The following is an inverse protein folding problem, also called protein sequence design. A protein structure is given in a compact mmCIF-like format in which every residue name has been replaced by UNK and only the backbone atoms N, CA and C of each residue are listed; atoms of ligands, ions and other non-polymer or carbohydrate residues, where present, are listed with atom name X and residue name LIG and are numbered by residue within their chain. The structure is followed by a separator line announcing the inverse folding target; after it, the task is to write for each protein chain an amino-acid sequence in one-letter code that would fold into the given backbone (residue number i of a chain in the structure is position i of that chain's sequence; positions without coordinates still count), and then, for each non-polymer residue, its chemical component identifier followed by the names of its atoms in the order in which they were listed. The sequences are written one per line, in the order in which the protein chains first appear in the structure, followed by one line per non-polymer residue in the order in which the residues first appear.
data_IF_285434043744
#
_entry.id   IF_285434043744
#
_cell.length_a   1.000
_cell.length_b   1.000
_cell.length_c   1.000
_cell.angle_alpha   90.00
_cell.angle_beta   90.00
_cell.angle_gamma   90.00
#
_symmetry.space_group_name_H-M   'P 1'
#
loop_
_entity.id
_entity.type
_entity.pdbx_description
1 polymer ?
#
# COMPACT_ATOMS: atom_id res chain seq x y z
N UNK A 1 56.66 25.21 -43.75
CA UNK A 1 56.07 24.17 -43.72
C UNK A 1 55.54 24.56 -42.14
N UNK A 2 54.56 25.00 -41.39
CA UNK A 2 54.94 25.70 -39.91
C UNK A 2 54.21 24.90 -39.13
N UNK A 3 54.67 24.33 -37.82
CA UNK A 3 54.41 23.30 -37.26
C UNK A 3 53.63 23.72 -35.93
N UNK A 4 53.44 25.58 -36.10
CA UNK A 4 52.53 26.27 -35.28
C UNK A 4 50.99 26.34 -35.66
N UNK A 5 50.96 25.97 -36.79
CA UNK A 5 49.48 25.76 -37.71
C UNK A 5 49.11 24.32 -37.26
N UNK A 6 49.89 23.36 -36.86
CA UNK A 6 48.64 22.18 -36.67
C UNK A 6 48.31 22.32 -35.32
N UNK A 7 48.83 22.85 -34.53
CA UNK A 7 48.65 22.56 -32.86
C UNK A 7 47.20 23.32 -32.58
N UNK A 8 46.96 24.76 -33.04
CA UNK A 8 45.98 25.49 -33.22
C UNK A 8 44.58 24.76 -33.71
N UNK A 9 44.85 23.83 -34.62
CA UNK A 9 43.70 23.46 -35.42
C UNK A 9 43.08 22.12 -34.42
N UNK A 10 43.63 21.41 -34.05
CA UNK A 10 43.98 20.13 -32.98
C UNK A 10 42.97 20.69 -32.06
N UNK A 11 43.66 21.82 -31.18
CA UNK A 11 42.64 22.58 -29.88
C UNK A 11 41.55 22.62 -30.01
N UNK A 12 40.62 23.53 -31.22
CA UNK A 12 39.63 23.91 -31.88
C UNK A 12 38.68 22.84 -32.36
N UNK A 13 39.45 21.57 -32.77
CA UNK A 13 38.50 19.77 -32.85
C UNK A 13 38.12 19.56 -31.52
N UNK A 14 38.74 19.49 -30.40
CA UNK A 14 38.72 19.29 -29.44
C UNK A 14 38.04 19.62 -28.13
N UNK A 15 37.21 21.03 -28.13
CA UNK A 15 36.44 21.87 -27.81
C UNK A 15 35.33 22.00 -28.08
N UNK A 16 34.88 21.50 -29.26
CA UNK A 16 33.97 21.46 -30.44
C UNK A 16 33.41 19.69 -29.71
N UNK A 17 33.85 19.07 -29.77
CA UNK A 17 33.29 17.68 -29.20
C UNK A 17 33.02 17.33 -27.67
N UNK A 18 33.39 18.11 -26.94
CA UNK A 18 32.59 18.02 -25.46
C UNK A 18 31.27 18.89 -25.42
N UNK A 19 30.66 19.43 -25.72
CA UNK A 19 29.64 20.39 -26.08
C UNK A 19 28.42 19.59 -26.64
N UNK A 20 28.62 18.27 -27.60
CA UNK A 20 27.71 17.38 -28.24
C UNK A 20 26.95 16.25 -27.43
N UNK A 21 27.71 16.13 -26.26
CA UNK A 21 27.43 15.36 -25.17
C UNK A 21 26.23 16.35 -24.28
N UNK A 22 25.05 15.68 -24.89
CA UNK A 22 23.74 16.58 -23.90
C UNK A 22 23.73 15.99 -22.70
N UNK A 23 23.94 16.26 -21.68
CA UNK A 23 23.71 16.09 -20.41
C UNK A 23 22.66 14.77 -20.12
N UNK A 24 23.50 13.68 -20.11
CA UNK A 24 22.37 12.32 -19.72
C UNK A 24 21.36 13.38 -18.78
N UNK A 25 19.87 13.35 -19.07
CA UNK A 25 18.80 13.62 -18.63
C UNK A 25 19.14 12.74 -17.17
N UNK A 26 19.18 13.64 -16.25
CA UNK A 26 19.49 12.92 -14.87
C UNK A 26 18.25 12.27 -14.17
N UNK A 27 18.18 10.63 -15.07
CA UNK A 27 17.06 9.86 -14.81
C UNK A 27 16.56 9.95 -13.19
N UNK A 28 15.89 11.05 -12.61
CA UNK A 28 15.65 11.58 -11.11
C UNK A 28 15.02 9.63 -10.67
N UNK A 29 16.19 9.83 -9.66
CA UNK A 29 15.95 7.93 -9.42
C UNK A 29 14.73 7.43 -8.77
N UNK A 30 14.17 6.89 -9.50
CA UNK A 30 12.70 6.55 -9.34
C UNK A 30 12.36 5.62 -7.76
N UNK A 31 11.67 6.45 -6.94
CA UNK A 31 12.10 5.54 -5.36
C UNK A 31 10.93 5.25 -5.30
N UNK A 32 10.60 3.64 -5.65
CA UNK A 32 9.44 2.91 -5.46
C UNK A 32 10.03 1.74 -4.19
N UNK A 33 9.29 1.97 -3.21
CA UNK A 33 8.93 1.12 -1.65
C UNK A 33 8.40 0.90 -1.72
N UNK A 34 7.82 -0.50 -0.89
CA UNK A 34 6.49 -1.23 -0.43
C UNK A 34 7.13 -1.54 0.97
N UNK A 35 5.63 -1.26 1.42
CA UNK A 35 5.87 -1.59 2.86
C UNK A 35 4.20 -2.50 3.31
N UNK A 36 4.46 -3.46 4.72
CA UNK A 36 3.45 -4.67 5.07
C UNK A 36 2.92 -3.52 6.73
N UNK A 37 1.87 -3.25 6.72
CA UNK A 37 1.38 -2.40 7.94
C UNK A 37 0.41 -3.10 8.65
N UNK A 38 0.45 -3.84 9.84
CA UNK A 38 -0.44 -4.80 10.97
C UNK A 38 -1.22 -3.02 11.48
N UNK A 39 -2.38 -3.49 11.33
CA UNK A 39 -3.09 -2.73 12.15
C UNK A 39 -4.41 -3.26 12.61
N UNK A 40 -5.21 -2.64 14.05
CA UNK A 40 -6.23 -3.23 14.90
C UNK A 40 -7.32 -3.25 13.88
N UNK A 41 -8.53 -3.96 13.67
CA UNK A 41 -10.21 -3.67 13.39
C UNK A 41 -10.37 -3.17 14.61
N UNK A 42 -11.16 -1.71 15.38
CA UNK A 42 -11.49 -1.32 16.05
C UNK A 42 -13.26 -1.20 15.78
N UNK A 43 -14.04 -0.88 16.66
CA UNK A 43 -15.28 -0.76 16.12
C UNK A 43 -15.79 0.30 15.36
N UNK A 44 -14.88 1.21 15.94
CA UNK A 44 -15.05 2.77 14.91
C UNK A 44 -14.33 3.07 14.13
N UNK A 45 -13.24 2.28 13.63
CA UNK A 45 -12.31 2.24 12.71
C UNK A 45 -12.52 2.46 11.27
N UNK A 46 -11.62 2.94 10.89
CA UNK A 46 -12.32 3.01 9.03
C UNK A 46 -11.67 1.87 8.12
N UNK A 47 -11.01 0.84 9.24
CA UNK A 47 -10.60 -0.39 8.78
C UNK A 47 -12.34 -1.95 8.74
N UNK A 48 -13.02 -0.83 10.31
CA UNK A 48 -14.17 -1.94 10.51
C UNK A 48 -15.17 -1.13 9.45
N UNK A 49 -15.12 -0.18 9.23
CA UNK A 49 -16.39 0.01 8.04
C UNK A 49 -15.51 -0.25 6.56
N UNK A 50 -14.48 -0.44 6.12
CA UNK A 50 -14.09 -0.75 5.45
C UNK A 50 -14.69 -2.55 5.19
N UNK A 51 -14.31 -2.81 6.04
CA UNK A 51 -14.51 -4.74 5.89
C UNK A 51 -16.27 -4.69 6.05
N UNK A 52 -16.93 -4.49 6.57
CA UNK A 52 -18.17 -4.28 6.58
C UNK A 52 -18.61 -3.99 4.95
N UNK A 53 -18.03 -2.82 4.86
CA UNK A 53 -18.40 -2.27 3.37
C UNK A 53 -18.21 -3.21 1.95
N UNK A 54 -17.01 -3.64 2.37
CA UNK A 54 -16.29 -4.80 1.40
C UNK A 54 -17.56 -6.27 1.33
N UNK A 55 -17.57 -6.73 2.47
CA UNK A 55 -18.79 -7.60 2.93
C UNK A 55 -20.30 -7.66 1.79
N UNK A 56 -20.92 -6.10 2.27
CA UNK A 56 -21.57 -6.02 1.89
C UNK A 56 -21.95 -5.80 0.02
N UNK A 57 -20.59 -5.11 -0.85
CA UNK A 57 -20.47 -5.26 -1.97
C UNK A 57 -20.68 -6.40 -2.57
N UNK A 58 -19.88 -7.64 -1.79
CA UNK A 58 -20.10 -8.48 -2.37
C UNK A 58 -20.91 -9.61 -2.40
N UNK A 59 -21.88 -9.24 -1.00
CA UNK A 59 -23.06 -9.75 -1.10
C UNK A 59 -24.20 -9.21 -1.90
N UNK A 60 -24.11 -8.00 -2.43
CA UNK A 60 -25.04 -7.53 -3.03
C UNK A 60 -24.86 -7.72 -4.56
N UNK A 61 -23.78 -7.79 -4.79
CA UNK A 61 -23.18 -8.18 -6.42
C UNK A 61 -23.37 -9.86 -6.49
N UNK A 62 -23.60 -11.03 -5.54
CA UNK A 62 -23.96 -12.29 -5.77
C UNK A 62 -22.96 -12.83 -6.93
N UNK A 63 -21.77 -12.66 -7.64
CA UNK A 63 -21.41 -12.56 -8.44
C UNK A 63 -19.27 -12.32 -8.35
N UNK A 64 -19.31 -11.93 -6.93
CA UNK A 64 -17.90 -11.49 -6.72
C UNK A 64 -17.57 -12.64 -5.86
N UNK A 65 -16.50 -13.31 -6.69
CA UNK A 65 -15.68 -14.31 -5.66
C UNK A 65 -14.18 -13.64 -4.92
N UNK A 66 -14.11 -14.19 -3.96
CA UNK A 66 -13.27 -13.80 -3.10
C UNK A 66 -11.99 -14.79 -2.48
N UNK A 67 -11.13 -14.38 -2.10
CA UNK A 67 -9.97 -15.53 -1.73
C UNK A 67 -9.82 -15.00 -0.46
N UNK A 68 -9.28 -16.63 0.43
CA UNK A 68 -8.89 -15.93 1.94
C UNK A 68 -7.62 -16.05 2.20
N UNK A 69 -7.12 -16.40 1.63
CA UNK A 69 -5.37 -15.99 1.38
C UNK A 69 -4.86 -15.71 -0.34
N UNK A 70 -3.71 -14.69 0.39
CA UNK A 70 -3.02 -14.01 -1.18
C UNK A 70 -2.75 -15.28 -2.07
N UNK A 71 -2.19 -16.63 -1.58
CA UNK A 71 -1.53 -17.68 -2.58
C UNK A 71 -2.83 -18.21 -3.00
N UNK A 72 -3.97 -18.13 -2.30
CA UNK A 72 -5.37 -19.13 -2.64
C UNK A 72 -5.44 -19.22 -4.24
N UNK A 73 -5.06 -20.53 -4.51
CA UNK A 73 -5.56 -20.53 -6.20
C UNK A 73 -6.79 -20.41 -6.53
N UNK A 74 -7.56 -20.69 -5.54
CA UNK A 74 -9.43 -21.11 -5.51
C UNK A 74 -10.12 -19.61 -4.65
N UNK A 75 -10.95 -18.90 -5.99
CA UNK A 75 -11.54 -17.53 -5.30
C UNK A 75 -13.35 -18.48 -4.83
N UNK A 76 -13.51 -18.11 -4.36
CA UNK A 76 -14.96 -18.46 -3.48
C UNK A 76 -16.27 -17.34 -3.06
N UNK A 77 -16.85 -18.14 -3.56
CA UNK A 77 -18.64 -17.09 -3.05
C UNK A 77 -18.08 -17.45 -1.49
N UNK A 78 -19.20 -15.64 -0.89
CA UNK A 78 -18.81 -15.38 0.20
C UNK A 78 -19.45 -16.57 1.08
N UNK A 79 -20.83 -17.18 0.69
CA UNK A 79 -21.22 -18.12 1.58
C UNK A 79 -20.41 -18.93 1.85
N UNK A 80 -19.58 -19.79 0.73
CA UNK A 80 -18.69 -20.62 0.57
C UNK A 80 -17.80 -20.56 1.99
N UNK A 81 -17.10 -19.22 1.73
CA UNK A 81 -15.86 -18.65 2.92
C UNK A 81 -16.41 -18.38 3.99
N UNK A 82 -17.54 -17.83 4.33
CA UNK A 82 -18.28 -17.80 5.45
C UNK A 82 -18.49 -19.43 6.31
N UNK A 83 -19.14 -20.27 5.66
CA UNK A 83 -19.49 -21.23 6.16
C UNK A 83 -18.31 -22.50 5.93
N UNK A 84 -16.42 -22.07 5.33
CA UNK A 84 -15.98 -22.72 5.91
C UNK A 84 -15.24 -22.44 7.24
N UNK A 85 -15.44 -20.43 7.49
CA UNK A 85 -14.58 -20.21 8.62
C UNK A 85 -15.60 -20.74 9.94
N UNK A 86 -17.09 -20.44 9.42
CA UNK A 86 -17.68 -21.02 10.66
C UNK A 86 -17.62 -22.50 11.02
N UNK A 87 -17.51 -23.62 9.86
CA UNK A 87 -17.76 -25.15 10.37
C UNK A 87 -15.98 -25.56 10.30
N UNK A 88 -14.85 -24.49 9.97
CA UNK A 88 -13.37 -25.33 10.30
C UNK A 88 -13.26 -24.51 11.40
N UNK A 89 -13.82 -23.39 11.64
CA UNK A 89 -12.77 -22.57 12.55
C UNK A 89 -13.62 -21.92 14.02
N UNK A 90 -15.27 -21.83 13.62
CA UNK A 90 -16.16 -21.59 14.84
C UNK A 90 -16.18 -20.18 14.65
N UNK A 91 -15.61 -19.19 13.44
CA UNK A 91 -15.36 -18.01 13.63
C UNK A 91 -16.40 -17.44 12.42
N UNK A 92 -17.03 -15.90 12.83
CA UNK A 92 -17.77 -15.38 11.45
C UNK A 92 -16.29 -14.82 11.03
N UNK A 93 -16.67 -14.17 9.17
CA UNK A 93 -16.12 -13.22 8.99
C UNK A 93 -15.79 -12.23 9.58
N UNK A 94 -16.93 -11.37 10.22
CA UNK A 94 -16.92 -10.09 11.15
C UNK A 94 -15.88 -10.28 12.12
N UNK A 95 -15.98 -11.25 12.55
CA UNK A 95 -15.08 -11.45 13.59
C UNK A 95 -13.64 -10.95 13.42
N UNK A 96 -13.06 -10.90 12.09
CA UNK A 96 -11.59 -9.90 11.99
C UNK A 96 -11.52 -8.97 12.87
N UNK A 97 -10.00 -8.94 13.76
CA UNK A 97 -9.69 -8.23 14.70
C UNK A 97 -8.20 -7.32 13.91
N UNK A 98 -7.75 -8.15 13.00
CA UNK A 98 -6.91 -7.35 12.84
C UNK A 98 -6.57 -7.26 10.90
N UNK A 99 -5.94 -6.20 10.34
CA UNK A 99 -5.88 -6.71 8.73
C UNK A 99 -4.32 -6.42 8.40
N UNK A 100 -3.55 -6.90 7.66
CA UNK A 100 -2.81 -6.54 6.82
C UNK A 100 -2.93 -5.75 5.69
N UNK A 101 -2.16 -4.79 5.63
CA UNK A 101 -1.94 -3.53 4.08
C UNK A 101 -0.81 -3.50 3.58
N UNK A 102 -1.06 -4.06 2.71
CA UNK A 102 0.24 -3.90 1.61
C UNK A 102 -0.20 -2.02 1.08
N UNK A 103 1.07 -1.67 0.75
CA UNK A 103 1.51 -0.39 0.47
C UNK A 103 2.50 -0.09 -0.25
N UNK A 104 2.46 0.50 -1.64
CA UNK A 104 3.23 1.12 -2.85
C UNK A 104 3.55 2.37 -2.43
N UNK A 105 4.67 2.67 -2.88
CA UNK A 105 5.07 4.16 -2.84
C UNK A 105 6.12 4.59 -3.99
N UNK A 106 5.34 5.72 -4.48
CA UNK A 106 6.67 6.13 -6.07
C UNK A 106 6.70 7.27 -5.66
N UNK A 107 7.91 7.94 -6.09
CA UNK A 107 7.69 9.24 -6.36
C UNK A 107 8.11 9.29 -8.13
N UNK A 108 7.08 10.05 -8.62
CA UNK A 108 6.88 10.10 -9.90
C UNK A 108 7.14 11.78 -10.55
N UNK A 109 7.27 12.20 -11.57
CA UNK A 109 7.22 13.01 -12.26
C UNK A 109 6.46 14.40 -11.70
N UNK A 110 5.26 13.70 -11.14
CA UNK A 110 4.20 14.79 -10.50
C UNK A 110 3.82 14.43 -9.46
N UNK A 111 4.28 14.05 -8.87
CA UNK A 111 4.59 13.83 -7.22
C UNK A 111 5.01 12.77 -6.34
N UNK A 112 4.63 12.38 -4.85
CA UNK A 112 4.53 10.92 -4.08
C UNK A 112 3.09 10.71 -4.62
N UNK A 113 3.45 9.31 -5.06
CA UNK A 113 2.41 8.47 -4.93
C UNK A 113 1.88 7.34 -4.22
N UNK A 114 1.05 7.50 -3.16
CA UNK A 114 0.73 6.12 -2.41
C UNK A 114 -0.50 4.80 -2.79
N UNK A 115 -0.32 4.25 -2.64
CA UNK A 115 -1.66 3.49 -3.44
C UNK A 115 -1.65 1.92 -2.11
N UNK A 116 -2.35 1.63 -1.82
CA UNK A 116 -3.09 0.22 -1.02
C UNK A 116 -2.99 -0.82 -2.32
N UNK A 117 -2.21 -1.87 -2.20
CA UNK A 117 -1.96 -3.07 -3.13
C UNK A 117 -3.01 -4.26 -2.37
N UNK A 118 -3.01 -4.44 -1.30
CA UNK A 118 -3.91 -5.61 -1.20
C UNK A 118 -4.04 -5.60 0.73
N UNK A 119 -5.33 -6.29 0.75
CA UNK A 119 -5.91 -6.18 2.14
C UNK A 119 -5.99 -7.60 2.60
N UNK A 120 -5.50 -8.17 3.51
CA UNK A 120 -5.43 -9.44 4.31
C UNK A 120 -6.10 -9.19 6.00
N UNK A 121 -7.53 -9.44 6.17
CA UNK A 121 -7.70 -9.71 7.01
C UNK A 121 -7.79 -10.73 8.08
N UNK A 122 -7.41 -10.92 9.40
CA UNK A 122 -7.08 -12.25 10.10
C UNK A 122 -7.74 -11.79 11.46
N UNK A 123 -8.31 -13.11 12.13
CA UNK A 123 -8.64 -13.14 13.08
C UNK A 123 -7.34 -13.86 14.18
N UNK A 124 -6.62 -12.92 15.30
CA UNK A 124 -5.76 -13.57 16.07
C UNK A 124 -6.37 -13.95 17.40
N UNK A 125 -6.28 -14.74 17.50
CA UNK A 125 -6.84 -15.08 18.68
C UNK A 125 -6.50 -14.66 20.49
N UNK A 126 -7.27 -13.99 21.23
CA UNK A 126 -6.55 -13.71 22.59
C UNK A 126 -5.61 -14.34 23.20
N UNK A 127 -4.34 -13.95 23.69
CA UNK A 127 -3.40 -14.74 24.37
C UNK A 127 -2.31 -14.97 23.81
N UNK A 128 -2.27 -14.94 22.11
CA UNK A 128 -1.30 -14.82 21.69
C UNK A 128 -0.34 -15.94 21.17
N UNK A 129 -0.09 -17.31 22.01
CA UNK A 129 -0.52 -18.67 21.83
C UNK A 129 -0.74 -19.42 20.44
N UNK A 130 -1.91 -18.91 20.06
CA UNK A 130 -2.32 -19.26 18.47
C UNK A 130 -1.88 -18.87 17.33
N UNK A 131 -1.79 -18.95 16.46
CA UNK A 131 -1.46 -19.09 14.65
C UNK A 131 -2.95 -18.14 14.51
N UNK A 132 -2.63 -17.09 13.64
CA UNK A 132 -3.45 -15.92 13.01
C UNK A 132 -3.79 -16.58 12.04
N UNK A 133 -5.52 -17.04 12.32
CA UNK A 133 -6.61 -17.52 11.07
C UNK A 133 -6.37 -16.18 9.92
N UNK A 134 -6.38 -16.62 8.98
CA UNK A 134 -6.47 -16.17 7.62
C UNK A 134 -8.03 -15.92 7.07
N UNK A 135 -9.03 -14.60 6.90
CA UNK A 135 -10.56 -14.80 6.74
C UNK A 135 -10.80 -13.99 5.33
N UNK A 136 -9.68 -13.34 4.89
CA UNK A 136 -10.47 -12.82 3.58
C UNK A 136 -9.11 -12.11 2.93
N UNK A 137 -8.81 -12.33 1.98
CA UNK A 137 -7.86 -11.05 1.10
C UNK A 137 -8.72 -10.93 -0.74
N UNK A 138 -8.18 -9.46 -0.16
CA UNK A 138 -8.94 -8.94 -1.37
C UNK A 138 -7.73 -7.91 -1.81
N UNK A 139 -7.72 -8.02 -3.39
CA UNK A 139 -6.45 -7.75 -3.91
C UNK A 139 -7.34 -5.80 -4.48
N UNK A 140 -6.55 -4.92 -4.30
CA UNK A 140 -6.78 -3.42 -4.51
C UNK A 140 -6.71 -3.04 -6.04
N UNK A 141 -6.22 -3.95 -6.77
CA UNK A 141 -6.00 -4.27 -7.99
C UNK A 141 -7.36 -4.30 -8.81
N UNK A 142 -7.70 -4.58 -8.16
CA UNK A 142 -9.90 -5.11 -8.23
C UNK A 142 -10.64 -4.20 -9.18
N UNK A 143 -11.08 -4.01 -9.51
CA UNK A 143 -11.75 -3.14 -10.18
C UNK A 143 -12.83 -2.44 -9.49
N UNK A 144 -13.41 -3.58 -8.71
CA UNK A 144 -14.34 -3.14 -7.91
C UNK A 144 -14.13 -2.40 -6.19
N UNK A 145 -12.96 -3.24 -5.97
CA UNK A 145 -12.24 -3.26 -4.79
C UNK A 145 -11.56 -1.39 -4.99
N UNK A 146 -11.07 -1.35 -6.04
CA UNK A 146 -9.93 0.22 -6.32
C UNK A 146 -11.48 1.35 -6.31
N UNK A 147 -12.39 0.85 -6.46
CA UNK A 147 -13.83 1.93 -7.02
C UNK A 147 -14.46 1.56 -5.22
N UNK A 148 -13.84 1.03 -4.40
CA UNK A 148 -14.58 1.42 -3.07
C UNK A 148 -13.57 1.99 -2.39
N UNK A 149 -11.94 2.03 -2.86
CA UNK A 149 -10.95 2.61 -1.93
C UNK A 149 -11.81 4.01 -2.47
N UNK A 150 -11.58 4.47 -3.51
CA UNK A 150 -11.51 5.90 -4.25
C UNK A 150 -12.81 6.25 -4.14
N UNK A 151 -14.09 5.97 -4.10
CA UNK A 151 -15.54 6.56 -4.10
C UNK A 151 -16.11 6.13 -2.85
N UNK A 152 -16.03 5.41 -2.06
CA UNK A 152 -16.73 5.15 -0.79
C UNK A 152 -15.59 5.31 0.75
N UNK A 153 -16.59 5.41 1.80
CA UNK A 153 -15.66 5.79 3.05
C UNK A 153 -16.64 5.99 4.08
N UNK A 154 -16.43 6.99 4.96
CA UNK A 154 -17.08 7.60 6.02
C UNK A 154 -17.47 9.27 6.26
N UNK A 155 -18.54 9.46 6.56
CA UNK A 155 -19.08 10.80 6.66
C UNK A 155 -18.12 11.71 7.68
N UNK A 156 -18.09 12.66 7.57
CA UNK A 156 -17.60 13.54 8.57
C UNK A 156 -18.12 13.25 9.82
N UNK A 157 -17.52 13.39 11.06
CA UNK A 157 -18.76 13.80 12.46
C UNK A 157 -18.62 15.69 12.18
N UNK A 158 -17.39 16.02 11.66
CA UNK A 158 -17.76 17.70 11.76
C UNK A 158 -18.55 18.44 10.49
N UNK A 159 -18.80 17.36 9.53
CA UNK A 159 -19.57 17.69 8.14
C UNK A 159 -19.87 16.56 7.47
N UNK A 160 -21.67 16.11 7.95
CA UNK A 160 -22.18 14.93 7.39
C UNK A 160 -22.39 14.69 5.59
N UNK A 161 -22.32 16.06 5.42
CA UNK A 161 -22.62 16.29 4.10
C UNK A 161 -21.25 15.84 3.51
N UNK A 162 -19.26 15.29 3.93
CA UNK A 162 -18.86 15.71 3.29
C UNK A 162 -18.38 13.78 3.87
N UNK A 163 -17.54 13.34 2.74
CA UNK A 163 -17.34 11.73 2.93
C UNK A 163 -15.07 12.03 2.43
N UNK A 164 -15.13 11.31 3.41
CA UNK A 164 -13.76 10.95 3.40
C UNK A 164 -13.61 9.53 2.88
N UNK A 165 -12.91 9.15 1.47
CA UNK A 165 -12.73 8.21 1.09
C UNK A 165 -11.85 6.78 1.81
N UNK A 166 -12.18 5.70 1.84
CA UNK A 166 -11.47 4.87 2.25
C UNK A 166 -9.87 4.71 1.66
N UNK A 167 -9.40 5.16 0.64
CA UNK A 167 -7.83 5.65 0.19
C UNK A 167 -7.72 6.67 1.02
N UNK A 168 -7.90 8.07 1.64
CA UNK A 168 -7.56 8.57 2.37
C UNK A 168 -7.52 8.22 3.85
N UNK A 169 -8.63 7.53 3.94
CA UNK A 169 -8.76 6.99 5.82
C UNK A 169 -7.76 5.72 5.89
N UNK A 170 -7.57 5.28 4.91
CA UNK A 170 -6.33 4.14 4.87
C UNK A 170 -5.19 4.72 4.38
N UNK A 171 -4.35 5.83 4.38
CA UNK A 171 -3.20 6.35 4.28
C UNK A 171 -2.39 5.85 5.09
N UNK A 172 -1.23 5.27 5.02
CA UNK A 172 -0.11 5.20 5.66
C UNK A 172 0.48 5.94 6.98
N UNK A 173 0.51 7.26 6.31
CA UNK A 173 1.10 8.14 7.47
C UNK A 173 -0.06 8.09 8.56
N UNK A 174 -1.50 8.35 8.32
CA UNK A 174 -2.65 7.92 9.31
C UNK A 174 -2.36 6.88 10.59
N UNK A 175 -2.04 5.40 9.55
CA UNK A 175 -2.37 4.25 10.22
C UNK A 175 -1.16 3.65 10.90
N UNK A 176 -0.05 4.03 10.50
CA UNK A 176 1.12 4.09 10.97
C UNK A 176 1.42 4.03 12.28
N UNK A 177 1.05 5.58 12.91
CA UNK A 177 0.85 5.48 14.31
C UNK A 177 -0.14 5.00 15.41
N UNK A 178 -1.34 3.73 14.79
CA UNK A 178 -1.24 2.72 16.30
C UNK A 178 -1.23 1.69 15.35
N UNK A 179 -0.65 1.71 13.87
CA UNK A 179 -0.26 -0.14 13.27
C UNK A 179 1.39 0.05 13.54
N UNK A 180 1.77 -1.06 13.33
CA UNK A 180 2.74 -2.29 13.59
C UNK A 180 3.50 -2.35 12.05
N UNK A 181 4.52 -1.49 11.67
CA UNK A 181 4.79 -2.10 10.22
C UNK A 181 5.75 -3.79 10.60
N UNK A 182 5.29 -4.60 9.56
CA UNK A 182 5.60 -5.94 9.60
C UNK A 182 6.42 -6.31 8.82
N UNK A 183 6.77 -5.83 7.41
CA UNK A 183 7.87 -5.78 6.28
C UNK A 183 8.25 -4.75 5.84
N UNK A 184 9.16 -4.27 5.27
CA UNK A 184 9.66 -3.51 4.24
C UNK A 184 10.82 -3.63 3.31
N UNK A 185 10.09 -3.55 1.83
CA UNK A 185 10.85 -3.72 0.50
C UNK A 185 10.97 -5.31 0.59
N UNK A 186 10.36 -6.42 0.90
CA UNK A 186 10.28 -7.77 0.60
C UNK A 186 10.92 -8.09 2.10
N UNK A 187 11.14 -7.41 3.00
CA UNK A 187 11.59 -7.85 4.35
C UNK A 187 11.12 -8.07 5.72
N UNK A 188 11.21 -8.82 6.30
CA UNK A 188 9.99 -8.80 7.58
C UNK A 188 11.34 -7.97 8.44
N UNK A 189 10.63 -7.36 9.36
CA UNK A 189 11.25 -6.17 10.38
C UNK A 189 11.30 -7.06 11.71
N UNK A 190 12.38 -6.88 11.61
CA UNK A 190 12.86 -7.62 12.54
C UNK A 190 13.67 -6.76 14.05
N UNK A 191 14.28 -7.10 15.40
CA UNK A 191 14.56 -5.65 16.43
C UNK A 191 15.74 -5.08 15.65
N UNK A 192 16.73 -5.37 14.40
CA UNK A 192 17.59 -4.28 14.29
C UNK A 192 17.26 -3.40 12.99
N UNK A 193 16.07 -3.58 12.50
CA UNK A 193 15.39 -3.00 11.83
C UNK A 193 14.69 -1.47 12.03
N UNK A 194 15.04 -1.30 13.20
CA UNK A 194 14.32 -0.02 13.71
C UNK A 194 14.97 1.39 13.15
N UNK A 195 15.74 1.47 12.52
CA UNK A 195 16.38 2.59 11.86
C UNK A 195 15.82 2.39 10.24
N UNK A 196 15.37 1.51 9.66
CA UNK A 196 15.07 1.65 8.67
C UNK A 196 13.71 2.47 8.50
N UNK A 197 12.80 1.10 9.35
CA UNK A 197 11.34 1.71 9.97
C UNK A 197 11.53 3.40 10.15
N UNK A 198 12.23 4.29 11.35
CA UNK A 198 12.15 5.56 11.53
C UNK A 198 12.34 6.43 10.24
N UNK A 199 13.42 5.83 9.37
CA UNK A 199 13.57 6.78 7.75
C UNK A 199 12.43 6.08 7.01
N UNK A 200 11.78 5.39 6.70
CA UNK A 200 10.76 4.83 6.07
C UNK A 200 9.33 5.91 6.56
N UNK A 201 9.24 5.95 7.85
CA UNK A 201 8.14 6.36 8.43
C UNK A 201 8.49 8.28 8.19
N UNK A 202 9.59 8.61 8.62
CA UNK A 202 9.79 10.01 8.35
C UNK A 202 10.00 10.59 6.91
N UNK A 203 10.16 9.49 6.15
CA UNK A 203 10.16 10.08 4.33
C UNK A 203 8.84 10.21 3.78
N UNK A 204 8.09 9.06 3.99
CA UNK A 204 6.64 9.58 3.99
C UNK A 204 5.93 10.15 4.28
N UNK A 205 6.10 10.69 5.80
CA UNK A 205 5.30 11.59 6.27
C UNK A 205 5.77 13.26 5.56
N UNK A 206 7.45 13.29 5.24
CA UNK A 206 7.88 14.63 4.82
C UNK A 206 7.12 14.59 3.08
N UNK A 207 7.11 13.37 2.50
CA UNK A 207 6.58 13.74 1.27
C UNK A 207 4.93 13.82 1.47
N UNK A 208 4.39 13.27 2.01
CA UNK A 208 2.71 13.49 2.36
C UNK A 208 2.34 14.52 2.74
N UNK A 209 3.00 15.45 3.80
CA UNK A 209 2.76 16.74 4.09
C UNK A 209 3.82 17.52 3.30
N UNK A 210 4.34 18.06 2.54
CA UNK A 210 5.30 18.86 1.93
C UNK A 210 4.90 18.70 0.67
N UNK A 211 3.69 17.60 -0.31
CA UNK A 211 3.39 17.73 -1.12
C UNK A 211 1.86 18.47 -1.46
N UNK A 212 1.30 18.58 -0.22
CA UNK A 212 -0.54 19.66 0.12
C UNK A 212 0.13 20.91 -0.06
#
# INVERSE_FOLDING_TARGET
MNQSARRVLTLFLLGIGCLAMGAPEATAQRWLQTSQLLTEIKQDSPTRALLDTLVQVIERKGEVEVKRTEEASKKLSLSTLRDKLINEQGIGLTSANFVFIDYRFEIQNRGFEESVESLQFVYRPPGGAEEDIQMLYVDASEPWVRNILENKGTTLVTNEAALKTFSDQLAFARLVQDGKIVEIAGQTVREGFKRKKRQLVQKIQRLTYESM
#
